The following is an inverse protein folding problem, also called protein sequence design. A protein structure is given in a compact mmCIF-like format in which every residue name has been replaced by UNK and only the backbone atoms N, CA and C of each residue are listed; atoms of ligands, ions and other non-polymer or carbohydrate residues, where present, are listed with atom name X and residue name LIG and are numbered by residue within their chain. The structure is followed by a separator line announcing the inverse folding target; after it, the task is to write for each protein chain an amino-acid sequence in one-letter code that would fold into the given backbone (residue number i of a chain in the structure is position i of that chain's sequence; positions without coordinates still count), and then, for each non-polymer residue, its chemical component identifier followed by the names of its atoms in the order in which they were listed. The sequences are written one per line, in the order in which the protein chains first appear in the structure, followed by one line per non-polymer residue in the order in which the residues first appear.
data_IF_632245734214
#
_entry.id   IF_632245734214
#
_cell.length_a   1.000
_cell.length_b   1.000
_cell.length_c   1.000
_cell.angle_alpha   90.00
_cell.angle_beta   90.00
_cell.angle_gamma   90.00
#
_symmetry.space_group_name_H-M   'P 1'
#
loop_
_entity.id
_entity.type
_entity.pdbx_description
1 polymer ?
#
# COMPACT_ATOMS: atom_id res chain seq x y z
N UNK A 1 -27.91 11.64 -1.03
CA UNK A 1 -28.30 9.94 -1.05
C UNK A 1 -27.51 9.15 -2.33
N UNK A 2 -26.51 8.10 -1.92
CA UNK A 2 -25.45 7.83 -3.05
C UNK A 2 -26.42 7.03 -3.67
N UNK A 3 -25.99 6.78 -4.99
CA UNK A 3 -26.69 6.94 -6.17
C UNK A 3 -27.16 5.08 -6.18
N UNK A 4 -28.29 4.97 -6.27
CA UNK A 4 -29.35 3.32 -5.80
C UNK A 4 -28.32 2.46 -7.29
N UNK A 5 -28.57 3.55 -8.48
CA UNK A 5 -28.00 2.57 -9.70
C UNK A 5 -26.32 2.19 -10.06
N UNK A 6 -25.77 3.56 -9.35
CA UNK A 6 -24.22 3.24 -9.21
C UNK A 6 -23.77 1.73 -8.07
N UNK A 7 -24.58 1.89 -6.98
CA UNK A 7 -24.80 0.33 -6.11
C UNK A 7 -24.65 -0.35 -6.41
N UNK A 8 -26.22 -0.39 -7.66
CA UNK A 8 -26.35 -2.05 -7.80
C UNK A 8 -25.61 -2.51 -8.94
N UNK A 9 -24.99 -1.57 -9.70
CA UNK A 9 -24.02 -1.72 -11.01
C UNK A 9 -22.60 -2.25 -10.13
N UNK A 10 -22.10 -1.71 -9.02
CA UNK A 10 -20.71 -2.21 -7.85
C UNK A 10 -21.29 -3.69 -7.76
N UNK A 11 -22.21 -4.29 -7.03
CA UNK A 11 -22.67 -5.63 -7.47
C UNK A 11 -22.87 -6.30 -7.87
N UNK A 12 -23.60 -6.50 -9.71
CA UNK A 12 -23.37 -6.77 -10.50
C UNK A 12 -22.06 -7.18 -10.84
N UNK A 13 -20.99 -5.87 -10.80
CA UNK A 13 -19.44 -5.75 -11.37
C UNK A 13 -18.99 -7.22 -10.36
N UNK A 14 -19.31 -6.67 -9.24
CA UNK A 14 -18.78 -7.80 -7.89
C UNK A 14 -19.11 -9.10 -8.23
N UNK A 15 -20.38 -9.03 -8.96
CA UNK A 15 -21.03 -10.49 -8.67
C UNK A 15 -20.32 -11.30 -10.28
N UNK A 16 -19.87 -10.10 -10.92
CA UNK A 16 -19.20 -10.79 -12.22
C UNK A 16 -18.42 -11.59 -12.03
N UNK A 17 -17.20 -11.34 -10.77
CA UNK A 17 -15.87 -11.69 -11.21
C UNK A 17 -15.94 -13.56 -11.37
N UNK A 18 -14.70 -14.00 -11.65
CA UNK A 18 -14.59 -14.98 -12.07
C UNK A 18 -14.02 -16.07 -10.90
N UNK A 19 -14.21 -16.91 -10.57
CA UNK A 19 -13.18 -17.37 -9.11
C UNK A 19 -11.81 -17.55 -9.25
N UNK A 20 -11.08 -17.21 -9.85
CA UNK A 20 -10.05 -16.93 -10.23
C UNK A 20 -9.37 -15.58 -10.50
N UNK A 21 -10.18 -14.52 -10.60
CA UNK A 21 -9.86 -13.42 -10.26
C UNK A 21 -10.56 -12.70 -9.25
N UNK A 22 -10.14 -12.68 -8.16
CA UNK A 22 -10.83 -12.61 -6.41
C UNK A 22 -10.94 -10.52 -7.16
N UNK A 23 -12.28 -10.45 -6.31
CA UNK A 23 -11.97 -8.36 -6.63
C UNK A 23 -10.72 -8.28 -5.33
N UNK A 24 -10.69 -6.62 -5.75
CA UNK A 24 -9.65 -6.08 -4.77
C UNK A 24 -10.33 -4.53 -4.35
N UNK A 25 -10.48 -4.55 -3.21
CA UNK A 25 -11.41 -3.57 -2.39
C UNK A 25 -10.09 -2.99 -1.61
N UNK A 26 -10.44 -1.88 -1.78
CA UNK A 26 -9.17 -0.84 -1.21
C UNK A 26 -10.80 -0.06 0.05
N UNK A 27 -10.51 -0.79 1.48
CA UNK A 27 -11.04 -0.18 2.72
C UNK A 27 -10.10 0.80 2.93
N UNK A 28 -10.74 2.13 3.60
CA UNK A 28 -10.84 3.09 3.69
C UNK A 28 -11.49 3.73 5.23
N UNK A 29 -11.14 4.76 6.26
CA UNK A 29 -11.87 4.95 7.40
C UNK A 29 -12.44 6.45 6.06
N UNK A 30 -13.89 6.77 6.89
CA UNK A 30 -14.23 7.93 6.56
C UNK A 30 -13.25 8.90 6.69
N UNK A 31 -13.02 10.31 6.01
CA UNK A 31 -12.20 11.34 6.36
C UNK A 31 -12.88 11.95 7.83
N UNK A 32 -11.75 11.69 8.68
CA UNK A 32 -12.33 11.79 10.38
C UNK A 32 -12.73 13.80 10.37
N UNK A 33 -13.52 13.88 10.93
CA UNK A 33 -13.78 15.46 11.76
C UNK A 33 -11.99 15.94 11.54
N UNK A 34 -11.75 17.11 12.20
CA UNK A 34 -10.82 17.98 11.41
C UNK A 34 -9.88 18.27 12.91
N UNK A 35 -10.26 17.51 14.15
CA UNK A 35 -9.69 17.04 15.39
C UNK A 35 -8.07 16.68 15.21
N UNK A 36 -7.92 15.76 14.14
CA UNK A 36 -6.81 15.20 13.98
C UNK A 36 -5.71 15.23 12.91
N UNK A 37 -5.59 16.55 12.32
CA UNK A 37 -5.05 16.72 10.75
C UNK A 37 -3.81 16.10 10.65
N UNK A 38 -2.58 15.42 11.29
CA UNK A 38 -1.80 14.53 11.11
C UNK A 38 -2.28 13.42 10.77
N UNK A 39 -2.82 12.64 11.22
CA UNK A 39 -3.48 11.06 11.37
C UNK A 39 -4.43 11.47 9.95
N UNK A 40 -4.70 12.22 9.66
CA UNK A 40 -5.60 12.27 7.99
C UNK A 40 -4.98 12.59 7.09
N UNK A 41 -3.53 13.43 7.23
CA UNK A 41 -2.55 13.57 5.90
C UNK A 41 -1.77 11.92 5.64
N UNK A 42 -1.58 11.26 6.40
CA UNK A 42 -0.59 10.19 6.79
C UNK A 42 -1.74 9.11 5.93
N UNK A 43 -3.28 9.16 6.70
CA UNK A 43 -3.69 8.02 6.03
C UNK A 43 -4.17 8.31 4.55
N UNK A 44 -4.37 9.81 4.07
CA UNK A 44 -4.57 9.96 2.90
C UNK A 44 -3.47 9.77 1.96
N UNK A 45 -2.27 9.78 2.42
CA UNK A 45 -0.85 9.86 1.95
C UNK A 45 -0.74 8.15 1.33
N UNK A 46 -1.19 7.16 2.28
CA UNK A 46 -1.36 5.53 2.48
C UNK A 46 -2.01 5.21 1.15
N UNK A 47 -3.44 5.68 1.34
CA UNK A 47 -4.03 5.68 0.05
C UNK A 47 -3.73 5.67 -1.16
N UNK A 48 -3.51 6.97 -1.21
CA UNK A 48 -2.80 7.74 -2.60
C UNK A 48 -1.54 6.43 -2.76
N UNK A 49 -0.85 6.17 -2.21
CA UNK A 49 0.54 5.26 -2.57
C UNK A 49 -0.21 3.96 -3.11
N UNK A 50 -1.19 3.22 -2.52
CA UNK A 50 -1.77 1.99 -2.82
C UNK A 50 -2.59 2.16 -4.39
N UNK A 51 -3.48 2.44 -4.59
CA UNK A 51 -4.04 3.58 -5.51
C UNK A 51 -2.90 4.36 -6.51
N UNK A 52 -1.83 4.58 -6.46
CA UNK A 52 -0.76 4.62 -7.25
C UNK A 52 -0.21 2.76 -7.70
N UNK A 53 -0.25 2.27 -6.64
CA UNK A 53 0.23 0.96 -7.07
C UNK A 53 -0.65 -0.12 -7.59
N UNK A 54 -2.13 0.41 -7.99
CA UNK A 54 -3.07 -0.39 -8.40
C UNK A 54 -3.24 0.28 -9.70
N UNK A 55 -2.82 1.43 -9.69
CA UNK A 55 -2.97 2.19 -11.71
C UNK A 55 -1.87 1.53 -12.18
N UNK A 56 -0.80 1.82 -11.46
CA UNK A 56 0.53 0.86 -11.76
C UNK A 56 0.57 -0.30 -12.95
N UNK A 57 -0.22 -1.23 -12.13
CA UNK A 57 -0.51 -2.43 -12.58
C UNK A 57 -1.65 -2.46 -13.38
N UNK A 58 -2.52 -1.76 -13.40
CA UNK A 58 -3.57 -1.61 -14.66
C UNK A 58 -4.66 -2.72 -13.85
N UNK A 59 -5.04 -2.37 -12.51
CA UNK A 59 -5.93 -3.52 -12.09
C UNK A 59 -6.94 -2.59 -11.83
N UNK A 60 -7.83 -3.18 -12.04
CA UNK A 60 -9.33 -2.84 -11.58
C UNK A 60 -9.60 -2.79 -9.79
N UNK A 61 -10.17 -2.22 -9.14
CA UNK A 61 -10.23 -2.07 -7.58
C UNK A 61 -11.95 -1.35 -7.15
N UNK A 62 -12.35 -1.61 -5.56
CA UNK A 62 -13.94 -1.16 -5.83
C UNK A 62 -13.11 -0.45 -3.99
N UNK A 63 -13.49 0.43 -4.01
CA UNK A 63 -13.61 1.70 -2.77
C UNK A 63 -14.69 1.13 -1.87
N UNK A 64 -14.26 1.05 -0.42
CA UNK A 64 -15.21 0.69 0.56
C UNK A 64 -15.09 2.05 1.57
N UNK A 65 -15.68 2.99 1.24
CA UNK A 65 -15.25 4.56 1.73
C UNK A 65 -16.08 4.10 3.38
N UNK A 66 -15.73 4.44 4.52
CA UNK A 66 -16.75 4.61 5.50
C UNK A 66 -17.11 3.69 6.44
N UNK A 67 -15.99 2.96 7.04
CA UNK A 67 -15.80 2.05 7.55
C UNK A 67 -16.65 2.14 9.21
N UNK A 68 -17.59 1.77 9.17
CA UNK A 68 -18.83 1.53 10.02
C UNK A 68 -18.50 0.31 11.38
N UNK A 69 -17.60 0.73 12.63
CA UNK A 69 -16.98 -0.20 13.03
C UNK A 69 -17.44 -2.06 12.77
N UNK A 70 -18.56 -2.35 13.11
CA UNK A 70 -18.57 -3.73 13.14
C UNK A 70 -18.82 -4.39 11.95
N UNK A 71 -19.34 -3.69 10.65
CA UNK A 71 -18.91 -4.27 9.51
C UNK A 71 -17.11 -4.81 9.16
N UNK A 72 -16.61 -3.68 9.68
CA UNK A 72 -15.09 -3.60 9.42
C UNK A 72 -14.54 -4.80 10.60
N UNK A 73 -14.56 -4.77 12.18
CA UNK A 73 -14.08 -6.02 12.64
C UNK A 73 -14.65 -7.16 12.09
N UNK A 74 -15.67 -7.60 11.51
CA UNK A 74 -15.65 -8.46 10.87
C UNK A 74 -14.62 -8.48 9.43
N UNK A 75 -14.68 -7.93 8.76
CA UNK A 75 -14.07 -7.94 7.47
C UNK A 75 -12.38 -7.83 7.73
N UNK A 76 -12.42 -7.09 9.01
CA UNK A 76 -10.70 -6.79 9.17
C UNK A 76 -10.24 -8.03 10.47
N UNK A 77 -11.32 -8.77 10.68
CA UNK A 77 -11.65 -9.98 11.98
C UNK A 77 -11.14 -9.16 12.89
N UNK A 78 -10.79 -8.16 13.51
CA UNK A 78 -10.24 -7.39 14.76
C UNK A 78 -11.50 -7.78 15.45
N UNK A 79 -11.27 -7.88 16.98
CA UNK A 79 -12.61 -8.06 18.18
C UNK A 79 -12.76 -6.64 18.85
N UNK A 80 -11.51 -5.67 19.07
CA UNK A 80 -11.80 -4.58 19.44
C UNK A 80 -10.43 -3.87 18.63
N UNK A 81 -10.65 -2.37 19.52
CA UNK A 81 -9.37 -1.58 19.01
C UNK A 81 -9.47 -0.86 17.92
N UNK A 82 -8.73 0.27 17.74
CA UNK A 82 -8.96 0.73 16.13
C UNK A 82 -7.86 0.04 14.80
N UNK A 83 -9.13 0.01 13.85
CA UNK A 83 -8.16 -1.05 12.92
C UNK A 83 -7.48 0.16 12.14
N UNK A 84 -5.91 -0.01 11.94
CA UNK A 84 -5.69 0.56 10.58
C UNK A 84 -5.85 0.25 9.61
N UNK A 85 -5.99 1.48 9.39
CA UNK A 85 -6.31 1.90 7.71
C UNK A 85 -5.40 2.34 7.02
N UNK A 86 -5.01 2.36 5.79
CA UNK A 86 -6.01 1.07 4.93
C UNK A 86 -5.65 0.29 4.98
N UNK A 87 -6.64 -0.59 4.60
CA UNK A 87 -6.64 -2.50 4.23
C UNK A 87 -6.99 -2.63 2.73
N UNK A 88 -6.33 -3.43 2.29
CA UNK A 88 -6.49 -3.89 0.77
C UNK A 88 -6.95 -5.72 1.37
N UNK A 89 -8.52 -6.00 0.35
CA UNK A 89 -9.26 -7.45 0.62
C UNK A 89 -8.45 -7.78 -1.17
N UNK A 90 -8.38 -8.82 -1.34
CA UNK A 90 -7.90 -9.50 -2.27
C UNK A 90 -8.80 -10.35 -2.37
N UNK A 91 -10.23 -10.91 -2.65
CA UNK A 91 -11.08 -11.94 -2.44
C UNK A 91 -11.15 -11.77 -1.08
N UNK A 92 -10.56 -12.85 -0.29
CA UNK A 92 -11.04 -13.26 0.86
C UNK A 92 -9.28 -13.11 1.95
N UNK A 93 -8.59 -12.35 1.21
CA UNK A 93 -7.31 -12.35 2.39
C UNK A 93 -7.52 -10.73 2.29
N UNK A 94 -7.01 -10.36 3.43
CA UNK A 94 -6.43 -9.01 4.41
C UNK A 94 -5.22 -8.66 4.48
N UNK A 95 -4.50 -7.64 3.93
CA UNK A 95 -3.45 -7.44 3.77
C UNK A 95 -3.45 -5.50 4.64
N UNK A 96 -2.52 -5.11 5.48
CA UNK A 96 -2.86 -4.30 6.55
C UNK A 96 -1.79 -3.72 6.31
N UNK A 97 -1.72 -2.41 6.23
CA UNK A 97 -0.35 -1.37 5.83
C UNK A 97 0.63 -1.52 4.44
N UNK A 98 0.64 -0.48 4.16
CA UNK A 98 1.00 -0.30 2.88
C UNK A 98 2.28 -0.94 2.14
N UNK A 99 3.37 -1.06 3.36
CA UNK A 99 4.38 -2.57 2.78
C UNK A 99 4.02 -3.80 2.28
N UNK A 100 2.72 -4.30 3.05
CA UNK A 100 2.34 -5.66 3.02
C UNK A 100 1.23 -6.05 2.05
N UNK A 101 0.59 -4.56 1.71
CA UNK A 101 -0.18 -4.42 0.42
C UNK A 101 0.92 -4.74 -1.09
N UNK A 102 1.94 -3.49 -1.13
CA UNK A 102 2.58 -3.94 -1.94
C UNK A 102 3.46 -4.72 -2.33
N UNK A 103 3.33 -5.94 -0.99
CA UNK A 103 4.17 -7.26 -1.11
C UNK A 103 3.18 -8.17 -2.16
N UNK A 104 1.87 -7.93 -1.40
CA UNK A 104 0.61 -9.30 -2.11
C UNK A 104 0.54 -8.77 -3.62
N UNK A 105 0.60 -7.26 -3.75
CA UNK A 105 0.32 -7.00 -5.15
C UNK A 105 1.09 -7.67 -6.00
N UNK A 106 2.91 -7.34 -5.64
CA UNK A 106 3.45 -7.96 -6.39
C UNK A 106 3.53 -9.95 -6.61
N UNK A 107 3.42 -10.07 -5.37
CA UNK A 107 3.31 -11.77 -5.60
C UNK A 107 2.16 -11.97 -6.48
N UNK A 108 0.87 -11.38 -6.44
CA UNK A 108 -0.65 -11.86 -7.29
C UNK A 108 -0.08 -11.43 -8.72
N UNK A 109 0.33 -10.00 -9.04
CA UNK A 109 0.47 -9.56 -10.25
C UNK A 109 2.27 -8.92 -10.26
N UNK A 110 2.80 -9.48 -10.81
CA UNK A 110 4.04 -9.73 -10.72
C UNK A 110 4.27 -8.46 -11.93
N UNK A 111 4.05 -7.99 -12.69
CA UNK A 111 4.40 -7.48 -13.73
C UNK A 111 3.40 -6.09 -13.82
N UNK A 112 3.36 -5.05 -14.23
CA UNK A 112 4.92 -4.25 -14.14
C UNK A 112 5.25 -4.89 -12.76
N UNK A 113 6.65 -4.97 -12.15
CA UNK A 113 7.24 -5.52 -10.98
C UNK A 113 7.05 -3.72 -10.34
N UNK A 114 7.08 -4.13 -8.95
CA UNK A 114 6.95 -2.61 -8.39
C UNK A 114 8.81 -3.10 -7.27
N UNK A 115 9.50 -3.61 -7.92
CA UNK A 115 11.35 -3.76 -7.34
C UNK A 115 12.12 -3.66 -8.83
N UNK A 116 12.90 -3.11 -8.44
CA UNK A 116 13.31 -2.42 -9.52
C UNK A 116 14.58 -3.66 -10.23
N UNK A 117 14.33 -4.34 -10.86
CA UNK A 117 15.04 -5.21 -11.61
C UNK A 117 15.98 -4.78 -13.29
N UNK A 118 17.43 -5.75 -13.47
CA UNK A 118 17.25 -5.28 -15.00
C UNK A 118 16.05 -5.92 -15.45
N UNK A 119 15.94 -4.95 -17.06
CA UNK A 119 14.64 -5.47 -17.98
C UNK A 119 14.95 -7.01 -18.00
N UNK A 120 13.71 -7.65 -17.51
CA UNK A 120 14.00 -9.22 -17.31
C UNK A 120 12.89 -9.50 -18.77
N UNK A 121 13.86 -9.66 -20.17
CA UNK A 121 13.65 -10.13 -21.42
C UNK A 121 12.33 -10.84 -21.48
N UNK A 122 11.04 -10.09 -22.05
CA UNK A 122 9.72 -10.70 -21.85
C UNK A 122 9.71 -12.11 -21.95
N UNK A 123 9.85 -12.60 -21.15
CA UNK A 123 9.95 -14.70 -21.33
C UNK A 123 9.96 -14.89 -20.32
N UNK A 124 11.04 -14.45 -19.26
CA UNK A 124 12.01 -14.94 -17.87
C UNK A 124 10.74 -15.40 -17.10
N UNK A 125 9.90 -15.87 -16.59
CA UNK A 125 9.54 -16.16 -15.30
C UNK A 125 9.43 -16.17 -14.20
N UNK A 126 10.97 -15.93 -14.05
CA UNK A 126 11.41 -15.56 -12.14
C UNK A 126 11.79 -14.05 -12.62
N UNK A 127 10.87 -13.51 -11.80
CA UNK A 127 10.56 -12.27 -11.21
C UNK A 127 11.84 -11.85 -9.99
N UNK A 128 13.01 -12.03 -10.13
CA UNK A 128 14.07 -11.85 -9.45
C UNK A 128 14.02 -10.04 -8.54
N UNK A 129 13.61 -10.41 -7.50
CA UNK A 129 13.08 -8.95 -6.79
C UNK A 129 14.69 -8.16 -6.12
N UNK A 130 15.52 -7.88 -6.86
CA UNK A 130 16.72 -6.71 -7.60
C UNK A 130 16.67 -5.94 -6.54
N UNK A 131 17.73 -5.39 -5.64
CA UNK A 131 17.43 -4.68 -4.84
C UNK A 131 16.41 -4.05 -3.66
N UNK A 132 15.91 -5.10 -3.83
CA UNK A 132 14.25 -5.57 -2.56
C UNK A 132 15.29 -4.97 -1.14
N UNK A 133 16.63 -4.83 -0.56
CA UNK A 133 16.51 -4.10 0.68
C UNK A 133 16.77 -2.48 0.55
N UNK A 134 17.58 -2.11 -0.74
CA UNK A 134 17.76 -0.75 -0.67
C UNK A 134 16.16 0.01 -1.00
N UNK A 135 15.64 -0.89 -1.77
CA UNK A 135 13.95 -0.32 -1.87
C UNK A 135 12.74 -0.43 -0.28
N UNK A 136 13.38 -1.24 0.46
CA UNK A 136 13.35 -1.72 1.34
C UNK A 136 13.83 -0.48 2.47
N UNK A 137 15.08 0.43 2.22
CA UNK A 137 15.58 1.14 3.13
C UNK A 137 14.97 2.62 2.82
N UNK A 138 14.78 2.27 1.52
CA UNK A 138 14.33 4.07 0.80
C UNK A 138 13.00 3.86 1.41
N UNK A 139 12.04 3.03 1.31
CA UNK A 139 10.59 3.12 1.93
C UNK A 139 10.80 3.39 3.50
N UNK A 140 11.38 2.99 4.00
CA UNK A 140 11.19 3.18 5.47
C UNK A 140 12.24 4.33 5.99
N UNK A 141 13.01 4.64 5.55
CA UNK A 141 13.09 6.28 5.26
C UNK A 141 12.18 6.92 5.40
N UNK A 142 11.49 7.07 4.21
CA UNK A 142 10.30 7.76 3.43
C UNK A 142 9.66 7.71 5.10
N UNK A 143 8.93 6.62 5.25
CA UNK A 143 8.03 6.81 6.20
C UNK A 143 8.17 7.14 7.33
N UNK A 144 9.42 7.24 8.23
CA UNK A 144 9.89 6.90 9.54
C UNK A 144 10.39 8.31 9.53
N UNK A 145 11.01 9.19 8.81
CA UNK A 145 11.61 10.10 8.36
C UNK A 145 11.14 11.44 7.47
N UNK A 146 11.24 11.27 6.55
CA UNK A 146 10.52 11.93 5.45
C UNK A 146 9.65 12.58 5.78
N UNK A 147 8.32 11.62 5.68
CA UNK A 147 6.95 11.75 5.66
C UNK A 147 6.62 12.43 6.98
N UNK A 148 7.21 12.12 8.60
CA UNK A 148 7.01 12.48 9.97
C UNK A 148 7.48 14.31 9.57
N UNK A 149 8.33 14.55 8.61
CA UNK A 149 9.36 15.97 8.43
C UNK A 149 8.03 17.11 8.07
N UNK A 150 6.87 16.10 7.48
CA UNK A 150 5.99 17.30 6.74
C UNK A 150 5.01 17.63 8.20
N UNK A 151 4.58 17.00 8.89
CA UNK A 151 3.34 17.11 9.96
C UNK A 151 3.56 18.74 10.30
N UNK A 152 4.52 18.95 10.54
CA UNK A 152 4.57 20.37 11.24
C UNK A 152 4.36 21.22 10.38
N UNK A 153 4.63 21.60 9.13
CA UNK A 153 4.14 22.29 8.19
C UNK A 153 3.00 22.51 7.65
N UNK A 154 2.09 21.01 7.93
CA UNK A 154 0.61 21.00 7.70
C UNK A 154 -0.31 21.02 8.47
N UNK A 155 -0.27 20.69 10.08
CA UNK A 155 -0.84 21.33 11.10
C UNK A 155 -0.54 22.42 11.85
N UNK A 156 0.66 23.17 11.25
CA UNK A 156 0.58 24.82 11.58
C UNK A 156 0.67 25.70 10.64
N UNK A 157 -0.04 26.32 10.24
CA UNK A 157 -0.22 27.52 9.22
C UNK A 157 1.01 28.86 8.92
N UNK A 158 1.55 28.79 10.70
CA UNK A 158 2.57 29.91 10.58
C UNK A 158 3.78 29.44 10.94
N UNK A 159 4.07 27.77 10.89
CA UNK A 159 5.51 26.82 10.71
C UNK A 159 6.69 28.15 9.87
N UNK A 160 7.73 28.60 10.42
CA UNK A 160 8.30 29.49 9.86
C UNK A 160 8.59 28.56 8.78
N UNK A 161 9.22 29.35 7.40
CA UNK A 161 9.61 28.84 6.19
C UNK A 161 11.19 28.49 6.12
N UNK A 162 11.67 29.15 7.28
CA UNK A 162 13.41 28.99 7.95
C UNK A 162 13.49 27.69 8.50
N UNK A 163 12.43 27.11 9.37
CA UNK A 163 12.08 25.77 10.19
C UNK A 163 12.01 24.70 9.21
N UNK A 164 11.75 24.51 8.01
CA UNK A 164 11.21 23.60 7.43
C UNK A 164 12.71 23.18 6.76
N UNK A 165 13.67 23.18 7.34
CA UNK A 165 14.88 22.82 7.21
C UNK A 165 14.87 21.58 6.75
N UNK A 166 14.31 20.43 7.55
CA UNK A 166 14.54 19.16 7.52
C UNK A 166 13.73 18.92 6.24
N UNK A 167 13.11 19.08 5.58
CA UNK A 167 12.12 18.99 4.91
C UNK A 167 12.61 19.65 3.38
N UNK A 168 13.31 20.50 3.76
CA UNK A 168 14.81 20.98 2.61
C UNK A 168 15.66 20.09 2.21
N UNK A 169 16.20 19.55 3.56
CA UNK A 169 16.84 18.29 3.62
C UNK A 169 16.77 17.29 2.71
N UNK A 170 15.69 16.43 2.88
CA UNK A 170 15.24 15.11 2.30
C UNK A 170 14.56 15.78 0.92
N UNK A 171 14.49 16.75 0.57
CA UNK A 171 13.98 17.17 -1.15
C UNK A 171 15.54 17.21 -1.58
N UNK A 172 16.21 18.08 -1.15
CA UNK A 172 17.87 18.04 -2.06
C UNK A 172 18.05 16.67 -1.98
N UNK A 173 17.74 15.69 -0.81
CA UNK A 173 18.45 14.57 -1.13
C UNK A 173 17.42 13.53 -2.10
N UNK A 174 16.40 13.50 -2.42
CA UNK A 174 15.78 13.24 -3.97
C UNK A 174 16.26 13.76 -4.57
N UNK A 175 16.80 15.26 -5.05
CA UNK A 175 17.31 15.90 -6.09
C UNK A 175 18.75 15.37 -6.22
N UNK A 176 19.37 15.11 -5.49
CA UNK A 176 20.76 14.42 -5.59
C UNK A 176 20.77 13.02 -6.20
N UNK A 177 19.56 12.46 -5.55
CA UNK A 177 19.70 10.91 -6.36
C UNK A 177 19.42 11.03 -7.58
N UNK A 178 18.14 11.75 -7.93
CA UNK A 178 18.09 11.79 -9.14
C UNK A 178 19.21 12.14 -10.20
N UNK A 179 19.65 13.16 -9.83
CA UNK A 179 21.11 13.71 -10.70
C UNK A 179 22.48 12.52 -10.63
N UNK A 180 22.54 11.47 -9.62
CA UNK A 180 23.01 10.56 -9.89
C UNK A 180 22.46 9.42 -10.75
N UNK A 181 20.94 8.75 -10.46
CA UNK A 181 20.34 9.03 -11.66
C UNK A 181 20.16 8.36 -13.32
N UNK A 182 20.04 10.00 -13.61
CA UNK A 182 20.51 10.65 -14.83
C UNK A 182 21.71 9.90 -15.33
N UNK A 183 22.13 9.53 -16.84
CA UNK A 183 23.01 9.19 -17.33
C UNK A 183 23.79 10.25 -17.19
N UNK A 184 25.08 10.37 -17.16
CA UNK A 184 25.78 11.90 -17.15
C UNK A 184 26.72 11.43 -18.78
N UNK A 185 25.61 12.08 -19.63
CA UNK A 185 26.31 12.35 -20.87
C UNK A 185 27.54 13.78 -20.60
N UNK A 186 28.54 13.73 -20.69
CA UNK A 186 29.73 14.48 -19.83
C UNK A 186 30.10 15.87 -20.32
N UNK A 187 29.29 16.00 -20.64
CA UNK A 187 29.20 17.81 -21.17
C UNK A 187 28.54 19.10 -21.20
N UNK A 188 27.02 18.82 -21.06
CA UNK A 188 26.24 19.62 -21.36
C UNK A 188 24.39 19.21 -19.96
N UNK A 189 24.44 19.93 -18.58
CA UNK A 189 23.98 20.06 -17.82
C UNK A 189 22.23 20.71 -18.10
N UNK A 190 22.68 21.55 -19.29
CA UNK A 190 21.50 22.59 -20.03
C UNK A 190 20.76 21.47 -20.90
N UNK A 191 21.48 20.49 -21.66
CA UNK A 191 20.67 19.51 -22.21
C UNK A 191 20.42 17.65 -21.36
N UNK A 192 20.63 17.82 -20.18
CA UNK A 192 20.00 16.82 -19.29
C UNK A 192 18.11 17.53 -18.88
N UNK A 193 18.36 18.80 -18.86
CA UNK A 193 16.51 19.03 -18.87
C UNK A 193 16.32 18.82 -19.82
N UNK A 194 16.03 18.55 -21.06
CA UNK A 194 15.44 18.69 -21.88
C UNK A 194 15.46 16.67 -22.35
N UNK A 195 16.54 15.75 -22.06
CA UNK A 195 16.10 14.54 -21.73
C UNK A 195 15.50 13.89 -20.52
N UNK A 196 15.14 15.05 -19.79
CA UNK A 196 14.05 14.37 -18.83
C UNK A 196 12.55 14.50 -19.15
N UNK A 197 12.73 15.71 -20.03
CA UNK A 197 11.49 16.45 -20.80
C UNK A 197 10.91 15.60 -22.04
N UNK A 198 12.32 15.22 -22.51
CA UNK A 198 11.71 14.84 -24.42
C UNK A 198 10.92 13.57 -24.02
N UNK A 199 10.91 12.41 -23.17
CA UNK A 199 10.58 11.41 -23.00
C UNK A 199 8.90 11.25 -23.84
N UNK A 200 8.63 12.24 -24.01
CA UNK A 200 6.71 12.15 -24.38
C UNK A 200 6.60 11.66 -25.58
N UNK A 201 7.34 11.66 -26.13
CA UNK A 201 6.89 11.19 -27.62
C UNK A 201 6.91 9.73 -28.24
N UNK A 202 7.18 8.54 -27.36
CA UNK A 202 7.23 7.15 -28.06
C UNK A 202 6.66 5.77 -26.67
N UNK A 203 6.07 5.89 -26.72
CA UNK A 203 5.15 4.82 -25.45
C UNK A 203 5.99 3.62 -25.61
N UNK A 204 6.75 3.46 -27.06
CA UNK A 204 7.44 1.61 -26.70
C UNK A 204 9.11 1.43 -26.56
N UNK A 205 9.76 2.79 -26.51
CA UNK A 205 11.05 2.96 -25.67
C UNK A 205 11.50 3.80 -24.92
N UNK A 206 10.37 4.27 -23.90
CA UNK A 206 11.16 5.12 -22.65
C UNK A 206 11.17 4.40 -21.62
N UNK A 207 12.45 4.75 -21.79
CA UNK A 207 12.90 4.60 -20.56
C UNK A 207 12.98 5.28 -19.10
N UNK A 208 12.17 4.43 -17.93
CA UNK A 208 11.74 5.37 -16.72
C UNK A 208 12.96 5.16 -16.31
N UNK A 209 13.50 7.00 -15.71
CA UNK A 209 14.49 7.46 -15.13
C UNK A 209 13.92 7.77 -13.65
N UNK A 210 14.26 6.81 -12.98
CA UNK A 210 13.26 6.84 -11.29
C UNK A 210 15.01 7.28 -10.55
N UNK A 211 14.16 7.25 -8.97
CA UNK A 211 15.14 7.27 -8.00
C UNK A 211 16.35 6.60 -7.86
N UNK A 212 16.80 5.43 -8.34
CA UNK A 212 18.02 5.06 -7.98
C UNK A 212 17.75 4.19 -9.06
N UNK A 213 17.26 3.77 -10.55
CA UNK A 213 18.38 3.06 -11.42
C UNK A 213 16.83 3.62 -12.51
N UNK A 214 17.31 3.26 -14.22
CA UNK A 214 16.78 3.20 -14.91
C UNK A 214 16.13 2.09 -15.72
N UNK A 215 14.30 1.91 -15.78
CA UNK A 215 13.63 0.92 -16.22
C UNK A 215 12.40 1.34 -17.08
N UNK A 216 11.67 0.34 -17.13
CA UNK A 216 10.76 0.72 -18.24
C UNK A 216 8.90 1.36 -17.92
N UNK A 217 9.60 1.06 -15.87
CA UNK A 217 7.80 1.83 -15.21
C UNK A 217 8.61 2.30 -14.20
N UNK A 218 7.80 3.16 -13.43
CA UNK A 218 7.90 3.46 -11.93
C UNK A 218 8.37 2.40 -10.95
N UNK A 219 8.74 2.27 -10.04
CA UNK A 219 8.72 1.11 -8.70
C UNK A 219 7.95 1.70 -7.60
N UNK A 220 8.17 0.61 -6.71
CA UNK A 220 7.34 1.28 -5.40
C UNK A 220 8.59 2.31 -4.35
N UNK A 221 9.98 2.40 -5.18
CA UNK A 221 10.58 3.46 -4.41
C UNK A 221 9.99 4.89 -5.04
N UNK A 222 9.63 4.89 -5.86
CA UNK A 222 8.94 6.16 -6.68
C UNK A 222 7.62 6.51 -6.28
N UNK A 223 7.10 5.43 -5.83
CA UNK A 223 5.49 5.61 -5.24
C UNK A 223 5.82 5.86 -3.95
N UNK A 224 5.86 5.52 -3.31
CA UNK A 224 6.20 5.42 -1.81
C UNK A 224 7.03 7.54 -1.78
N UNK A 225 8.08 7.78 -2.31
CA UNK A 225 8.87 8.99 -2.54
C UNK A 225 7.60 10.30 -3.03
N UNK A 226 7.18 9.68 -4.40
CA UNK A 226 6.82 10.42 -5.15
C UNK A 226 5.21 11.25 -4.27
N UNK A 227 4.44 10.20 -3.54
CA UNK A 227 3.42 10.41 -2.90
C UNK A 227 3.81 11.49 -1.41
N UNK A 228 4.70 10.81 -0.74
CA UNK A 228 5.63 12.29 -0.02
C UNK A 228 5.82 13.37 -0.41
N UNK A 229 6.71 13.64 -1.72
CA UNK A 229 6.67 14.66 -2.27
C UNK A 229 5.87 15.40 -2.74
N UNK A 230 4.40 14.79 -3.36
CA UNK A 230 3.19 15.62 -3.77
C UNK A 230 2.72 16.15 -2.26
N UNK A 231 2.67 15.26 -1.11
CA UNK A 231 2.50 16.01 -0.12
C UNK A 231 3.25 17.02 0.28
N UNK A 232 4.96 17.18 0.43
CA UNK A 232 5.46 18.15 0.40
C UNK A 232 5.07 19.18 -0.64
N UNK A 233 4.75 19.15 -1.67
CA UNK A 233 4.53 20.20 -2.96
C UNK A 233 2.96 20.82 -2.35
N UNK A 234 1.81 20.06 -1.96
CA UNK A 234 0.57 20.80 -1.43
C UNK A 234 0.88 21.67 -0.10
N UNK A 235 2.07 21.72 0.38
CA UNK A 235 2.23 22.82 1.42
C UNK A 235 2.92 24.97 1.09
N UNK A 236 1.97 25.08 1.12
CA UNK A 236 1.99 26.76 0.31
C UNK A 236 3.65 26.78 0.88
N UNK A 237 3.94 26.87 1.88
CA UNK A 237 5.61 27.78 2.09
C UNK A 237 6.79 27.31 1.31
N UNK A 238 6.29 25.78 0.78
CA UNK A 238 7.49 25.18 -0.40
C UNK A 238 6.91 25.83 -1.50
N UNK A 239 5.59 25.83 -2.09
CA UNK A 239 5.57 25.96 -3.60
C UNK A 239 6.23 26.27 -4.04
N UNK A 240 7.00 28.06 -4.02
CA UNK A 240 7.72 28.70 -5.06
C UNK A 240 10.00 28.00 -4.99
N UNK A 241 9.85 26.70 -3.80
CA UNK A 241 10.94 26.50 -3.90
C UNK A 241 11.16 25.29 -4.78
N UNK A 242 10.14 24.47 -5.08
CA UNK A 242 10.25 22.89 -6.15
C UNK A 242 10.70 23.80 -7.39
N UNK A 243 10.15 24.87 -7.93
CA UNK A 243 10.92 24.96 -9.72
C UNK A 243 12.50 25.81 -9.77
N UNK A 244 12.59 26.32 -8.62
CA UNK A 244 13.58 27.21 -8.68
C UNK A 244 14.65 26.83 -7.78
N UNK A 245 14.24 25.75 -6.55
CA UNK A 245 15.47 25.03 -5.93
C UNK A 245 15.42 23.42 -5.99
N UNK A 246 14.30 22.50 -6.75
CA UNK A 246 14.42 21.10 -6.55
C UNK A 246 13.65 20.93 -8.34
N UNK A 247 14.55 21.29 -9.12
CA UNK A 247 13.67 20.76 -10.68
C UNK A 247 13.30 19.91 -10.91
N UNK A 248 14.76 19.13 -10.76
CA UNK A 248 14.93 17.44 -11.25
C UNK A 248 13.45 16.79 -10.62
N UNK A 249 13.40 17.14 -9.27
CA UNK A 249 12.44 16.24 -8.38
C UNK A 249 11.28 16.98 -8.62
N UNK A 250 10.58 17.94 -9.38
CA UNK A 250 9.48 18.47 -9.67
C UNK A 250 9.20 18.21 -10.73
N UNK A 251 10.02 18.10 -11.81
CA UNK A 251 10.12 17.39 -13.30
C UNK A 251 9.97 15.44 -13.04
N UNK A 252 10.24 14.92 -12.03
CA UNK A 252 10.22 13.77 -11.97
C UNK A 252 9.17 13.51 -11.45
N UNK A 253 8.62 13.97 -10.64
CA UNK A 253 6.85 13.90 -10.04
C UNK A 253 5.96 14.50 -10.71
N UNK A 254 6.24 14.97 -11.73
CA UNK A 254 5.19 15.33 -12.86
C UNK A 254 5.32 14.37 -13.83
N UNK A 255 6.32 14.06 -14.19
CA UNK A 255 6.60 12.45 -15.19
C UNK A 255 5.58 11.38 -14.49
N UNK A 256 5.91 11.33 -13.04
CA UNK A 256 5.66 9.98 -11.93
C UNK A 256 3.55 10.71 -12.33
N UNK A 257 3.55 11.21 -12.08
CA UNK A 257 1.81 11.80 -12.43
C UNK A 257 1.29 11.67 -13.38
N UNK A 258 2.18 11.99 -14.28
CA UNK A 258 1.58 12.12 -16.34
C UNK A 258 1.15 10.51 -16.13
N UNK A 259 2.18 9.93 -16.08
CA UNK A 259 2.32 8.36 -15.95
C UNK A 259 1.34 7.87 -15.51
N UNK A 260 0.81 7.97 -14.29
CA UNK A 260 -0.13 7.30 -13.72
C UNK A 260 -1.34 7.62 -13.98
N UNK A 261 -1.72 9.21 -14.47
CA UNK A 261 -2.93 9.18 -14.71
C UNK A 261 -3.41 9.10 -16.18
N UNK A 262 -2.52 8.51 -17.10
CA UNK A 262 -2.94 7.71 -18.14
C UNK A 262 -3.23 6.67 -17.97
N UNK A 263 -3.47 5.89 -17.02
CA UNK A 263 -3.44 4.60 -16.37
C UNK A 263 -5.07 4.26 -16.03
N UNK A 264 -6.14 3.68 -15.98
CA UNK A 264 -7.28 3.59 -16.06
C UNK A 264 -7.20 3.81 -14.29
N UNK A 265 -8.70 4.73 -14.30
CA UNK A 265 -9.02 5.06 -13.07
C UNK A 265 -10.10 4.65 -12.73
N UNK A 266 -10.24 3.17 -11.91
CA UNK A 266 -11.33 2.55 -11.59
C UNK A 266 -11.45 1.94 -10.10
N UNK A 267 -11.73 3.01 -9.47
CA UNK A 267 -12.15 3.06 -7.59
C UNK A 267 -13.76 2.84 -7.69
N UNK A 268 -14.54 1.91 -7.80
CA UNK A 268 -15.79 1.96 -8.05
C UNK A 268 -16.50 1.60 -6.72
N UNK A 269 -17.21 2.95 -6.04
CA UNK A 269 -17.90 2.52 -5.08
C UNK A 269 -18.44 1.19 -4.30
N UNK A 270 -18.58 0.92 -3.20
CA UNK A 270 -19.05 -0.19 -2.71
C UNK A 270 -19.74 -0.07 -1.48
N UNK A 271 -20.58 -0.81 -1.01
CA UNK A 271 -20.72 -0.91 0.60
C UNK A 271 -19.72 -1.79 1.29
N UNK A 272 -19.97 -1.67 3.16
CA UNK A 272 -19.16 -2.39 3.15
C UNK A 272 -19.74 -4.01 3.73
N UNK A 273 -21.46 -3.53 3.44
CA UNK A 273 -21.73 -5.09 3.19
C UNK A 273 -21.16 -6.24 2.24
N UNK A 274 -21.35 -5.47 0.84
CA UNK A 274 -20.73 -5.97 -0.17
C UNK A 274 -19.69 -6.60 -0.28
N UNK A 275 -18.56 -5.63 0.70
CA UNK A 275 -17.71 -6.25 0.11
C UNK A 275 -17.54 -7.32 1.56
N UNK A 276 -18.22 -7.39 2.69
CA UNK A 276 -18.42 -8.85 3.71
C UNK A 276 -18.84 -9.94 2.38
N UNK A 277 -19.57 -9.98 1.96
CA UNK A 277 -20.27 -11.12 1.18
C UNK A 277 -19.11 -11.17 -0.02
N UNK A 278 -18.16 -10.97 -0.41
CA UNK A 278 -17.23 -11.23 -1.14
C UNK A 278 -16.35 -12.46 -0.01
N UNK A 279 -16.65 -12.81 0.91
CA UNK A 279 -15.42 -13.31 2.22
C UNK A 279 -16.41 -14.50 1.78
N UNK A 280 -18.13 -14.51 1.66
CA UNK A 280 -18.25 -15.82 1.79
C UNK A 280 -18.31 -16.31 0.16
N UNK A 281 -17.68 -15.86 -0.63
CA UNK A 281 -17.70 -16.67 -2.40
C UNK A 281 -16.34 -17.20 -2.01
N UNK A 282 -17.01 -18.12 -3.29
CA UNK A 282 -15.61 -19.64 -3.29
C UNK A 282 -14.72 -18.70 -4.54
N UNK A 283 -13.51 -18.34 -4.12
CA UNK A 283 -12.41 -17.94 -5.20
C UNK A 283 -11.05 -19.38 -5.21
N UNK A 284 -10.99 -19.40 -5.96
CA UNK A 284 -9.68 -20.23 -6.09
C UNK A 284 -8.70 -19.70 -5.08
N UNK A 285 -8.01 -20.41 -4.56
CA UNK A 285 -6.93 -20.03 -3.73
C UNK A 285 -5.19 -20.08 -4.20
N UNK A 286 -5.17 -18.76 -5.06
CA UNK A 286 -4.17 -18.78 -6.14
C UNK A 286 -2.86 -18.08 -4.64
N UNK A 287 -2.06 -19.23 -4.65
CA UNK A 287 -0.80 -19.85 -4.31
C UNK A 287 -0.13 -19.11 -2.96
N UNK A 288 -1.36 -18.39 -2.26
CA UNK A 288 -1.42 -17.73 -0.83
C UNK A 288 -1.22 -18.77 0.48
N UNK A 289 -0.51 -19.90 0.33
CA UNK A 289 -0.20 -20.78 1.19
C UNK A 289 -1.62 -21.77 1.60
N UNK A 290 -1.82 -22.57 1.21
CA UNK A 290 -2.50 -23.79 2.24
C UNK A 290 -1.92 -23.51 3.25
N UNK A 291 -3.07 -23.16 4.17
CA UNK A 291 -2.86 -23.16 5.80
C UNK A 291 -2.48 -24.70 5.92
N UNK A 292 -1.03 -24.56 6.62
CA UNK A 292 -1.00 -26.16 6.98
C UNK A 292 -1.69 -26.33 8.14
N UNK A 293 -1.73 -27.93 8.35
CA UNK A 293 -2.16 -28.07 9.83
C UNK A 293 -1.10 -27.96 10.77
N UNK A 294 -1.14 -26.56 11.57
CA UNK A 294 -0.49 -26.07 12.73
C UNK A 294 -1.53 -25.82 13.27
N UNK A 295 -1.27 -26.56 14.59
CA UNK A 295 -2.00 -27.00 15.91
C UNK A 295 -2.53 -25.34 16.95
N UNK A 296 -1.63 -23.83 16.48
CA UNK A 296 -1.83 -23.29 17.59
C UNK A 296 -2.82 -22.05 17.12
N UNK A 297 -3.51 -21.24 18.50
CA UNK A 297 -4.26 -19.97 17.82
C UNK A 297 -3.28 -19.28 18.52
N UNK A 298 -3.02 -18.58 17.64
CA UNK A 298 -2.44 -16.73 18.32
C UNK A 298 -3.29 -15.85 18.32
N UNK A 299 -2.57 -14.85 19.03
CA UNK A 299 -3.68 -13.98 19.51
C UNK A 299 -2.35 -12.90 19.37
N UNK A 300 -2.25 -11.82 18.25
CA UNK A 300 -1.87 -10.56 18.04
C UNK A 300 -2.65 -9.48 18.46
N UNK A 301 -1.66 -8.89 19.37
CA UNK A 301 -2.32 -6.86 19.89
C UNK A 301 -1.55 -6.28 18.85
N UNK A 302 -1.66 -5.52 18.45
CA UNK A 302 -1.05 -4.44 17.14
C UNK A 302 -1.26 -3.42 17.98
N UNK A 303 0.26 -2.55 17.60
CA UNK A 303 0.27 -0.99 18.77
C UNK A 303 -0.48 -0.36 18.68
N UNK A 304 -1.34 -0.42 18.57
CA UNK A 304 -3.09 0.84 18.38
C UNK A 304 -4.33 -0.32 19.28
N UNK A 305 -3.86 -1.44 19.62
CA UNK A 305 -4.36 -2.16 20.48
C UNK A 305 -5.49 -2.55 19.81
N UNK A 306 -5.45 -2.84 18.80
CA UNK A 306 -6.44 -3.80 17.81
C UNK A 306 -5.79 -4.96 18.27
N UNK A 307 -6.46 -6.26 18.85
CA UNK A 307 -6.14 -7.93 18.37
C UNK A 307 -7.09 -8.44 17.61
N UNK A 308 -6.45 -9.46 16.79
CA UNK A 308 -6.52 -10.43 16.20
C UNK A 308 -5.93 -11.77 16.55
N UNK A 309 -6.87 -12.92 15.85
CA UNK A 309 -6.76 -14.01 16.30
C UNK A 309 -7.01 -15.00 14.69
N UNK A 310 -6.00 -16.04 14.91
CA UNK A 310 -5.68 -16.89 13.85
C UNK A 310 -4.25 -17.61 14.14
N UNK A 311 -5.11 -18.98 13.22
CA UNK A 311 -3.80 -19.37 12.91
C UNK A 311 -2.40 -19.11 12.34
N UNK A 312 -1.17 -19.04 12.43
CA UNK A 312 0.33 -18.43 11.83
C UNK A 312 -0.13 -19.73 10.41
N UNK A 313 0.01 -18.91 9.36
CA UNK A 313 -0.35 -20.04 8.36
C UNK A 313 1.46 -19.54 7.61
N UNK A 314 1.86 -18.37 7.61
CA UNK A 314 3.18 -18.05 7.26
C UNK A 314 3.49 -16.76 8.05
N UNK A 315 5.04 -17.21 8.66
CA UNK A 315 5.69 -16.31 9.20
C UNK A 315 6.99 -15.46 8.26
N UNK A 316 7.26 -14.14 7.91
CA UNK A 316 7.99 -13.83 6.89
C UNK A 316 9.09 -13.11 7.54
N UNK A 317 10.15 -12.51 7.14
CA UNK A 317 11.10 -11.40 7.36
C UNK A 317 10.16 -10.05 7.96
N UNK A 318 9.07 -10.05 7.07
CA UNK A 318 8.50 -8.89 7.07
C UNK A 318 7.11 -9.26 7.49
N UNK A 319 5.77 -9.68 7.23
CA UNK A 319 5.05 -10.09 7.46
C UNK A 319 4.56 -11.53 8.21
N UNK A 320 3.73 -11.21 8.91
CA UNK A 320 2.69 -12.67 9.45
C UNK A 320 1.41 -12.37 8.84
N UNK A 321 1.45 -13.31 8.34
CA UNK A 321 -0.28 -13.84 8.32
C UNK A 321 -1.12 -15.60 9.04
N UNK A 322 -1.94 -14.75 9.40
CA UNK A 322 -3.01 -15.56 10.19
C UNK A 322 -4.25 -15.93 9.48
N UNK A 323 -4.85 -17.35 9.23
CA UNK A 323 -5.45 -17.54 8.75
C UNK A 323 -6.61 -18.04 9.76
N UNK A 324 -7.71 -17.43 9.50
CA UNK A 324 -8.98 -17.77 10.55
C UNK A 324 -10.40 -18.49 9.84
N UNK A 325 -11.27 -19.04 10.53
CA UNK A 325 -12.24 -19.95 9.86
C UNK A 325 -13.97 -18.08 10.86
N UNK A 326 -14.06 -17.75 10.23
CA UNK A 326 -15.12 -16.55 10.23
C UNK A 326 -16.39 -17.25 9.59
N UNK A 327 -17.89 -17.40 10.95
CA UNK A 327 -18.83 -17.35 10.46
C UNK A 327 -19.68 -16.22 10.32
N UNK A 328 -19.91 -16.56 8.70
CA UNK A 328 -20.52 -14.94 7.94
C UNK A 328 -22.06 -15.06 7.48
N UNK A 329 -23.08 -14.28 7.76
CA UNK A 329 -24.43 -15.02 7.89
C UNK A 329 -24.51 -14.25 5.80
N UNK A 330 -24.17 -15.34 4.92
CA UNK A 330 -24.85 -14.86 3.57
C UNK A 330 -26.34 -14.96 3.47
N UNK A 331 -26.69 -14.94 2.04
CA UNK A 331 -28.26 -15.30 1.41
C UNK A 331 -28.55 -16.53 1.64
N UNK A 332 -27.47 -17.38 1.86
CA UNK A 332 -28.37 -19.14 2.12
C UNK A 332 -28.04 -19.41 3.44
N UNK A 333 -27.73 -18.19 4.85
CA UNK A 333 -27.67 -18.86 5.84
C UNK A 333 -26.25 -18.34 6.87
N UNK A 334 -25.74 -19.25 7.68
CA UNK A 334 -24.55 -19.08 8.42
C UNK A 334 -23.46 -19.75 7.27
N UNK A 335 -22.52 -19.26 6.86
CA UNK A 335 -21.17 -19.92 6.17
C UNK A 335 -20.10 -19.98 6.73
N UNK A 336 -19.43 -20.43 7.05
CA UNK A 336 -17.86 -21.08 7.54
C UNK A 336 -16.79 -20.63 6.24
N UNK A 337 -16.15 -18.99 6.58
CA UNK A 337 -15.66 -18.85 5.41
C UNK A 337 -14.06 -19.17 6.37
N UNK A 338 -13.00 -19.75 5.32
CA UNK A 338 -11.38 -19.15 5.22
C UNK A 338 -10.77 -17.83 5.24
N UNK A 339 -10.60 -17.48 5.86
CA UNK A 339 -10.05 -16.50 5.34
C UNK A 339 -8.50 -15.84 5.86
N UNK A 340 -7.67 -15.49 5.03
CA UNK A 340 -6.52 -15.06 6.10
C UNK A 340 -5.88 -13.65 6.21
N UNK A 341 -5.32 -12.63 7.39
CA UNK A 341 -5.03 -11.17 7.68
C UNK A 341 -3.54 -10.90 7.51
N UNK A 342 -2.76 -10.76 6.59
CA UNK A 342 -1.30 -10.43 6.41
C UNK A 342 -1.27 -8.79 7.07
N UNK A 343 -0.47 -9.46 8.39
CA UNK A 343 -0.16 -8.04 9.20
C UNK A 343 1.70 -7.83 8.84
N UNK A 344 2.06 -6.40 8.92
CA UNK A 344 3.48 -6.18 8.59
C UNK A 344 4.14 -6.38 10.21
N UNK A 345 4.89 -6.83 10.33
CA UNK A 345 5.90 -7.46 11.82
C UNK A 345 5.96 -6.01 12.80
N UNK A 346 6.37 -5.08 12.37
CA UNK A 346 6.48 -3.76 12.83
C UNK A 346 5.28 -2.89 13.18
N UNK A 347 4.29 -3.36 13.08
CA UNK A 347 3.07 -3.06 13.49
C UNK A 347 2.19 -3.62 14.86
N UNK A 348 3.17 -5.21 14.95
CA UNK A 348 2.84 -5.87 16.15
C UNK A 348 3.51 -5.87 16.93
N UNK A 349 2.45 -5.23 18.09
CA UNK A 349 3.11 -4.74 19.91
C UNK A 349 3.68 -6.42 20.53
N UNK A 350 2.42 -7.12 20.35
CA UNK A 350 2.55 -8.33 21.43
C UNK A 350 2.01 -9.23 20.98
N UNK A 351 2.91 -11.32 20.37
CA UNK A 351 2.60 -12.07 20.73
C UNK A 351 2.43 -12.64 22.23
N UNK A 352 0.84 -13.27 21.64
CA UNK A 352 0.14 -14.24 22.79
C UNK A 352 -0.24 -15.54 22.29
N UNK A 353 -0.09 -16.66 22.66
CA UNK A 353 -0.48 -17.90 22.03
C UNK A 353 -1.52 -18.41 23.11
N UNK A 354 -3.02 -18.11 22.18
CA UNK A 354 -4.15 -18.40 23.38
C UNK A 354 -4.52 -19.92 23.23
N UNK A 355 -4.08 -21.36 22.46
CA UNK A 355 -4.61 -22.42 22.42
C UNK A 355 -3.34 -23.42 21.97
N UNK A 356 -2.58 -24.05 22.76
CA UNK A 356 -2.46 -25.16 22.34
C UNK A 356 -3.06 -25.99 22.28
N UNK A 357 -3.87 -26.93 21.48
CA UNK A 357 -4.33 -27.94 21.48
C UNK A 357 -3.06 -29.24 21.50
N UNK A 358 -2.89 -29.53 22.72
CA UNK A 358 -2.95 -30.88 23.23
C UNK A 358 -1.94 -30.40 25.08
N UNK A 359 -2.88 -30.48 25.75
CA UNK A 359 -1.92 -31.13 27.15
C UNK A 359 -2.13 -30.01 28.07
N UNK A 360 -2.96 -29.99 29.46
CA UNK A 360 -2.12 -29.60 30.80
C UNK A 360 -1.00 -29.48 30.47
N UNK A 361 -0.61 -28.04 31.03
CA UNK A 361 0.60 -27.33 31.58
C UNK A 361 0.53 -25.71 31.79
N UNK A 362 0.42 -25.28 32.63
CA UNK A 362 0.65 -23.32 32.81
C UNK A 362 2.22 -23.53 32.04
N UNK A 363 2.27 -22.85 30.43
CA UNK A 363 3.49 -22.78 30.33
C UNK A 363 3.57 -21.41 29.74
N UNK A 364 4.88 -20.60 30.47
CA UNK A 364 4.83 -19.52 30.33
C UNK A 364 5.19 -18.36 29.18
N UNK A 365 4.60 -17.47 28.81
CA UNK A 365 4.39 -16.50 27.62
C UNK A 365 6.00 -16.31 26.93
N UNK A 366 6.29 -16.46 26.45
CA UNK A 366 7.50 -16.65 25.72
C UNK A 366 7.31 -15.34 24.45
N UNK A 367 7.67 -14.20 24.77
CA UNK A 367 7.72 -13.03 24.16
C UNK A 367 8.89 -13.44 22.83
N UNK A 368 8.16 -13.48 21.75
CA UNK A 368 9.48 -13.91 20.95
C UNK A 368 10.45 -12.44 20.71
N UNK A 369 11.11 -11.36 20.15
CA UNK A 369 11.86 -10.92 20.02
C UNK A 369 12.36 -10.65 18.53
#
# INVERSE_FOLDING_TARGET
MPNIIARFQARLALGSHPPNVPPIILHSRPSLDTKKPAADIFHDNDLQRIRWALRLKDLDWYECPGLDGGAVHRVAGTRLGKIPVPIVQIGKDMYWGVGSVMRALERRFPYPTLYSGPVAAAGSQTHTRHHEGLSAALTSWCDKVFRPALVPLHTNPRYPVAQAHPVHFHLQTVESMLTESTPMSTNDFTSNRSFIVDQSESPESTQWHGIHRSTTHPHMTDLMLGSTALLARSVPSLRSTWTETYPLTASWLDRLLDYLEKRTETGVAISAEDAVQVLTRKFTVGECGTVPPQSEIVEVELQNGATISGQVVTASKWDVTLGRTESVVGEEGQVESICSVTLPKDEIGVYKIVETSKGLGDKKINYID
#
